data_IF_850478151009
#
_entry.id   IF_850478151009
#
_cell.length_a   1.000
_cell.length_b   1.000
_cell.length_c   1.000
_cell.angle_alpha   90.00
_cell.angle_beta   90.00
_cell.angle_gamma   90.00
#
_symmetry.space_group_name_H-M   'P 1'
#
loop_
_entity.id
_entity.type
_entity.pdbx_description
1 polymer ?
#
# COMPACT_ATOMS: atom_id res chain seq x y z
N UNK A 1 0.84 22.03 4.70
CA UNK A 1 0.96 20.55 4.14
C UNK A 1 1.05 19.20 5.04
N UNK A 2 2.31 19.89 6.23
CA UNK A 2 2.59 18.35 7.15
C UNK A 2 1.28 18.31 8.10
N UNK A 3 0.66 19.18 8.84
CA UNK A 3 -0.32 19.27 9.31
C UNK A 3 -1.86 18.96 8.50
N UNK A 4 -1.86 19.26 7.46
CA UNK A 4 -2.92 18.67 6.77
C UNK A 4 -2.94 16.83 5.87
N UNK A 5 -1.96 16.36 6.61
CA UNK A 5 -1.29 15.25 5.83
C UNK A 5 -1.61 15.04 4.29
N UNK A 6 -0.99 16.23 4.21
CA UNK A 6 -1.33 16.09 2.08
C UNK A 6 -0.70 14.96 1.23
N UNK A 7 0.63 14.31 1.78
CA UNK A 7 1.04 13.79 1.14
C UNK A 7 1.25 12.00 2.11
N UNK A 8 1.13 12.08 3.25
CA UNK A 8 1.41 10.86 4.49
C UNK A 8 -0.13 10.54 4.04
N UNK A 9 -1.02 10.98 4.20
CA UNK A 9 -2.51 10.14 3.94
C UNK A 9 -2.60 9.35 2.55
N UNK A 10 -1.57 9.94 1.45
CA UNK A 10 -2.31 9.17 0.22
C UNK A 10 -0.80 7.80 0.48
N UNK A 11 -0.01 8.30 1.10
CA UNK A 11 0.66 7.00 1.06
C UNK A 11 0.62 5.84 2.03
N UNK A 12 -0.42 5.97 3.08
CA UNK A 12 -0.64 5.35 4.29
C UNK A 12 -2.19 4.27 3.24
N UNK A 13 -2.96 5.20 2.66
CA UNK A 13 -3.73 4.68 1.23
C UNK A 13 -2.94 3.49 0.70
N UNK A 14 -1.38 4.00 0.33
CA UNK A 14 -1.28 2.73 -0.70
C UNK A 14 -0.83 1.60 0.17
N UNK A 15 -0.65 2.27 1.35
CA UNK A 15 0.55 0.82 1.47
C UNK A 15 -0.63 0.16 2.71
N UNK A 16 -1.73 0.73 3.17
CA UNK A 16 -2.81 0.25 4.27
C UNK A 16 -2.99 -1.31 4.25
N UNK A 17 -2.95 -1.98 3.03
CA UNK A 17 -2.53 -3.65 3.21
C UNK A 17 -1.81 -4.08 3.86
N UNK A 18 -0.88 -3.72 4.26
CA UNK A 18 0.29 -4.02 5.19
C UNK A 18 -0.04 -3.78 6.34
N UNK A 19 -0.44 -2.83 6.74
CA UNK A 19 -1.07 -2.49 8.49
C UNK A 19 -2.40 -3.84 8.73
N UNK A 20 -3.14 -4.38 8.09
CA UNK A 20 -3.75 -5.36 7.59
C UNK A 20 -3.50 -6.41 8.60
N UNK A 21 -4.56 -7.38 8.94
CA UNK A 21 -3.74 -8.78 9.79
C UNK A 21 -3.19 -9.61 8.65
N UNK A 22 -3.75 -9.68 7.17
CA UNK A 22 -3.14 -10.36 6.34
C UNK A 22 -1.70 -9.89 5.67
N UNK A 23 -1.54 -8.56 6.20
CA UNK A 23 -0.50 -8.20 5.50
C UNK A 23 0.71 -8.40 6.94
N UNK A 24 0.52 -8.15 8.32
CA UNK A 24 1.19 -8.55 9.17
C UNK A 24 1.99 -10.19 9.18
N UNK A 25 0.70 -11.09 9.20
CA UNK A 25 1.05 -12.12 8.67
C UNK A 25 2.41 -12.84 7.90
N UNK A 26 1.92 -12.03 6.35
CA UNK A 26 2.78 -12.10 5.93
C UNK A 26 4.16 -11.61 6.05
N UNK A 27 4.35 -10.96 6.83
CA UNK A 27 5.53 -10.02 6.88
C UNK A 27 6.38 -10.65 7.57
N UNK A 28 5.99 -11.63 8.73
CA UNK A 28 6.42 -12.07 9.78
C UNK A 28 6.30 -13.31 10.26
N UNK A 29 5.29 -13.97 9.91
CA UNK A 29 4.73 -15.22 10.52
C UNK A 29 4.50 -16.24 9.01
N UNK A 30 5.01 -16.42 8.01
CA UNK A 30 4.92 -17.21 6.86
C UNK A 30 6.35 -17.44 5.96
N UNK A 31 6.15 -18.83 6.21
CA UNK A 31 7.95 -19.00 5.04
C UNK A 31 6.90 -19.05 3.52
N UNK A 32 8.17 -19.20 2.81
CA UNK A 32 7.87 -18.71 1.02
C UNK A 32 6.56 -19.91 0.58
N UNK A 33 7.04 -21.37 1.32
CA UNK A 33 5.39 -22.02 0.94
C UNK A 33 4.58 -22.03 0.95
N UNK A 34 4.55 -21.39 2.77
CA UNK A 34 2.74 -20.88 2.80
C UNK A 34 2.02 -19.64 2.21
N UNK A 35 3.47 -19.33 1.72
CA UNK A 35 2.66 -17.73 0.74
C UNK A 35 1.86 -18.05 -0.50
N UNK A 36 3.38 -19.31 -0.80
CA UNK A 36 2.52 -19.38 -2.40
C UNK A 36 1.22 -20.57 -2.15
N UNK A 37 1.51 -21.28 -1.43
CA UNK A 37 -0.22 -21.91 -1.13
C UNK A 37 -1.35 -21.02 -1.01
N UNK A 38 -1.03 -19.92 -0.16
CA UNK A 38 -1.80 -19.26 -0.04
C UNK A 38 -2.54 -18.37 -1.08
N UNK A 39 -1.63 -17.64 -1.72
CA UNK A 39 -1.59 -17.30 -3.16
C UNK A 39 -2.46 -17.76 -4.17
N UNK A 40 -2.53 -19.09 -4.36
CA UNK A 40 -3.03 -20.22 -4.95
C UNK A 40 -4.12 -20.61 -4.90
N UNK A 41 -4.29 -20.96 -3.73
CA UNK A 41 -5.43 -21.00 -2.88
C UNK A 41 -7.09 -20.06 -2.94
N UNK A 42 -6.53 -18.57 -2.91
CA UNK A 42 -7.21 -17.77 -2.57
C UNK A 42 -7.36 -16.98 -4.38
N UNK A 43 -6.47 -17.07 -5.05
CA UNK A 43 -6.25 -16.70 -6.39
C UNK A 43 -5.65 -15.50 -6.55
N UNK A 44 -4.47 -14.98 -5.19
CA UNK A 44 -4.16 -13.74 -5.49
C UNK A 44 -3.82 -12.89 -6.43
N UNK A 45 -4.14 -12.30 -7.07
CA UNK A 45 -3.67 -11.69 -8.24
C UNK A 45 -3.61 -10.05 -8.11
N UNK A 46 -3.34 -9.53 -7.82
CA UNK A 46 -3.30 -8.03 -7.32
C UNK A 46 -3.01 -7.07 -8.72
N UNK A 47 -3.61 -6.08 -9.15
CA UNK A 47 -3.28 -5.27 -9.83
C UNK A 47 -2.39 -4.19 -9.46
N UNK A 48 -1.50 -3.45 -10.43
CA UNK A 48 -0.69 -2.21 -10.10
C UNK A 48 -2.12 -1.27 -10.35
N UNK A 49 -1.94 -0.39 -8.80
CA UNK A 49 -2.31 0.99 -8.32
C UNK A 49 -1.35 2.17 -8.90
N UNK A 50 -2.57 3.28 -9.75
CA UNK A 50 -1.68 4.34 -9.56
C UNK A 50 -0.84 5.09 -8.82
N UNK A 51 0.46 5.25 -9.11
CA UNK A 51 1.29 6.15 -7.89
C UNK A 51 0.64 7.72 -7.79
N UNK A 52 -0.15 8.01 -8.52
CA UNK A 52 -0.61 9.36 -8.52
C UNK A 52 0.19 10.31 -8.34
N UNK A 53 1.52 10.43 -8.88
CA UNK A 53 2.41 11.32 -9.21
C UNK A 53 2.58 12.50 -9.70
N UNK A 54 1.66 12.54 -10.54
CA UNK A 54 1.35 14.27 -11.35
C UNK A 54 0.69 15.39 -10.73
N UNK A 55 -0.53 14.27 -9.87
CA UNK A 55 -1.36 14.76 -9.23
C UNK A 55 -0.67 15.23 -7.53
N UNK A 56 0.22 14.27 -7.32
CA UNK A 56 0.78 14.67 -5.79
C UNK A 56 1.74 16.02 -6.31
N UNK A 57 2.33 16.10 -6.99
CA UNK A 57 2.98 17.06 -7.87
C UNK A 57 2.12 18.50 -7.55
N UNK A 58 1.07 18.57 -8.76
CA UNK A 58 0.36 19.05 -8.71
C UNK A 58 -0.50 19.81 -7.00
N UNK A 59 -1.01 18.84 -5.91
CA UNK A 59 -0.95 18.87 -4.30
C UNK A 59 0.26 19.80 -4.32
N UNK A 60 1.55 19.50 -4.20
CA UNK A 60 2.53 20.45 -3.72
C UNK A 60 2.90 21.62 -4.16
N UNK A 61 2.44 21.75 -5.15
CA UNK A 61 2.73 23.41 -5.99
C UNK A 61 1.24 23.99 -5.44
N UNK A 62 0.36 23.53 -4.93
CA UNK A 62 -0.78 24.49 -4.06
C UNK A 62 -0.16 24.73 -2.43
N UNK A 63 0.50 24.57 -2.16
CA UNK A 63 1.21 24.63 -1.06
C UNK A 63 2.19 25.53 -0.63
N UNK A 64 3.25 25.99 -1.90
CA UNK A 64 4.31 26.76 -2.19
C UNK A 64 3.43 28.04 -2.60
#
# INVERSE_FOLDING_TARGET
MFQDGALSKPLDERYAGWSGDFGKTLATGMSLEQIASEVEAKDINPQPRSGRQEYLENVVNRYV
#
